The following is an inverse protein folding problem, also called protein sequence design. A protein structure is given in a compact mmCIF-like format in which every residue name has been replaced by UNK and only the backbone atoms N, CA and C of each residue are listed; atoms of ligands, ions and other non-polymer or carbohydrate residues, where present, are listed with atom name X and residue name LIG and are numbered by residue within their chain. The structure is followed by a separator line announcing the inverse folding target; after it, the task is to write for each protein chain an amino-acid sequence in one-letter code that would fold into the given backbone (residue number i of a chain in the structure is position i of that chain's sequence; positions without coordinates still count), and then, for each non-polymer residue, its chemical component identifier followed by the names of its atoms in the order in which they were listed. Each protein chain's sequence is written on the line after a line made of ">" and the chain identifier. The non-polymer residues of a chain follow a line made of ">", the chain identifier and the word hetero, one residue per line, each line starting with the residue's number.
data_IF_511591332065
#
_entry.id   IF_511591332065
#
_cell.length_a   1.000
_cell.length_b   1.000
_cell.length_c   1.000
_cell.angle_alpha   90.00
_cell.angle_beta   90.00
_cell.angle_gamma   90.00
#
_symmetry.space_group_name_H-M   'P 1'
#
loop_
_entity.id
_entity.type
_entity.pdbx_description
1 polymer ?
#
# COMPACT_ATOMS: atom_id res chain seq x y z
N UNK A 1 22.51 -33.77 -29.71
CA UNK A 1 20.95 -34.03 -29.02
C UNK A 1 21.16 -32.57 -27.84
N UNK A 2 19.18 -32.31 -28.72
CA UNK A 2 19.00 -31.35 -27.25
C UNK A 2 18.37 -32.36 -26.11
N UNK A 3 18.60 -32.00 -25.31
CA UNK A 3 18.33 -33.23 -24.06
C UNK A 3 17.11 -31.87 -23.73
N UNK A 4 15.59 -32.10 -24.02
CA UNK A 4 14.59 -31.70 -23.68
C UNK A 4 13.92 -31.93 -22.58
N UNK A 5 14.41 -31.35 -21.20
CA UNK A 5 13.52 -31.87 -19.92
C UNK A 5 12.35 -32.32 -19.82
N UNK A 6 11.11 -31.25 -20.50
CA UNK A 6 9.67 -31.53 -20.42
C UNK A 6 9.47 -31.40 -22.20
N UNK A 7 8.57 -32.99 -22.30
CA UNK A 7 7.83 -32.39 -24.26
C UNK A 7 6.36 -32.76 -23.57
N UNK A 8 5.87 -31.81 -24.00
CA UNK A 8 4.13 -31.65 -24.06
C UNK A 8 3.90 -32.15 -25.40
N UNK A 9 3.04 -33.33 -25.91
CA UNK A 9 2.84 -33.65 -26.83
C UNK A 9 0.97 -33.34 -26.97
N UNK A 10 0.42 -32.53 -27.82
CA UNK A 10 -0.69 -32.43 -28.53
C UNK A 10 -1.11 -30.95 -28.08
N UNK A 11 -1.64 -30.03 -29.16
CA UNK A 11 -1.48 -28.72 -29.33
C UNK A 11 -3.21 -28.20 -28.45
N UNK A 12 -3.89 -29.04 -28.07
CA UNK A 12 -5.36 -29.01 -27.46
C UNK A 12 -5.47 -28.28 -26.24
N UNK A 13 -6.60 -27.73 -25.74
CA UNK A 13 -6.80 -27.05 -24.85
C UNK A 13 -6.42 -27.84 -23.56
N UNK A 14 -5.60 -28.81 -22.82
CA UNK A 14 -5.02 -29.37 -22.11
C UNK A 14 -3.79 -29.69 -22.09
N UNK A 15 -3.29 -29.88 -23.73
CA UNK A 15 -1.38 -29.53 -23.71
C UNK A 15 -1.47 -28.02 -23.91
N UNK A 16 -2.04 -27.10 -24.12
CA UNK A 16 -2.22 -25.42 -24.13
C UNK A 16 -1.68 -25.33 -22.63
N UNK A 17 -3.18 -25.63 -22.10
CA UNK A 17 -3.14 -25.00 -20.76
C UNK A 17 -1.86 -25.59 -19.31
N UNK A 18 -1.42 -26.91 -20.11
CA UNK A 18 0.10 -27.70 -19.01
C UNK A 18 0.80 -26.50 -19.94
N UNK A 19 1.13 -26.36 -21.13
CA UNK A 19 2.27 -25.49 -21.42
C UNK A 19 2.37 -23.99 -20.86
N UNK A 20 1.25 -23.84 -21.01
CA UNK A 20 1.13 -22.13 -20.04
C UNK A 20 1.16 -22.41 -18.42
N UNK A 21 0.95 -23.09 -18.17
CA UNK A 21 1.27 -23.99 -16.71
C UNK A 21 2.86 -23.98 -16.46
N UNK A 22 3.53 -24.57 -17.30
CA UNK A 22 4.62 -25.10 -17.12
C UNK A 22 5.90 -23.79 -17.67
N UNK A 23 5.23 -22.97 -18.39
CA UNK A 23 6.04 -21.06 -18.60
C UNK A 23 5.06 -20.59 -17.68
N UNK A 24 4.46 -20.48 -16.78
CA UNK A 24 4.28 -19.66 -15.86
C UNK A 24 5.20 -19.13 -15.34
N UNK A 25 6.56 -18.30 -15.79
CA UNK A 25 7.81 -17.57 -15.52
C UNK A 25 6.59 -16.11 -14.80
N UNK A 26 7.17 -16.28 -13.38
CA UNK A 26 6.76 -15.03 -12.35
C UNK A 26 7.32 -13.95 -13.49
N UNK A 27 5.77 -13.63 -13.86
CA UNK A 27 6.86 -12.08 -14.79
C UNK A 27 6.77 -10.96 -13.50
N UNK A 28 8.09 -10.26 -13.24
CA UNK A 28 8.10 -8.73 -12.54
C UNK A 28 7.81 -7.65 -13.79
N UNK A 29 6.61 -6.91 -13.20
CA UNK A 29 6.61 -5.61 -14.25
C UNK A 29 6.66 -4.59 -12.90
N UNK A 30 7.35 -3.52 -13.45
CA UNK A 30 7.06 -2.38 -12.66
C UNK A 30 6.38 -1.31 -13.65
N UNK A 31 6.81 0.02 -13.36
CA UNK A 31 5.78 0.48 -13.54
C UNK A 31 5.67 1.90 -12.78
N UNK A 32 5.63 3.11 -12.94
CA UNK A 32 6.06 4.49 -12.56
C UNK A 32 4.27 4.67 -11.76
N UNK A 33 4.58 5.10 -10.53
CA UNK A 33 3.24 5.65 -9.62
C UNK A 33 2.40 6.79 -10.24
N UNK A 34 2.86 7.10 -10.63
CA UNK A 34 2.08 8.33 -11.41
C UNK A 34 1.37 8.21 -12.70
N UNK A 35 2.12 6.80 -13.35
CA UNK A 35 1.39 6.79 -14.71
C UNK A 35 0.47 5.26 -14.03
N UNK A 36 0.15 4.87 -12.66
CA UNK A 36 -1.01 4.07 -12.02
C UNK A 36 -1.66 4.35 -11.57
N UNK A 37 -1.67 5.62 -11.28
CA UNK A 37 -2.51 6.88 -10.62
C UNK A 37 -3.56 7.72 -11.53
N UNK A 38 -2.84 8.26 -12.97
CA UNK A 38 -3.42 8.85 -13.79
C UNK A 38 -4.23 7.83 -14.58
N UNK A 39 -4.01 6.55 -14.79
CA UNK A 39 -4.97 5.82 -15.60
C UNK A 39 -6.04 5.49 -14.64
N UNK A 40 -6.01 4.65 -13.12
CA UNK A 40 -7.25 4.93 -12.28
C UNK A 40 -7.35 6.43 -11.80
N UNK A 41 -7.10 7.35 -12.28
CA UNK A 41 -8.01 8.68 -11.61
C UNK A 41 -9.35 9.40 -13.03
N UNK A 42 -8.35 9.07 -14.12
CA UNK A 42 -9.05 8.69 -15.71
C UNK A 42 -10.40 8.10 -16.00
N UNK A 43 -10.38 6.81 -15.38
CA UNK A 43 -11.77 6.07 -14.78
C UNK A 43 -12.24 6.27 -14.27
N UNK A 44 -12.53 7.34 -13.67
CA UNK A 44 -13.25 8.06 -12.59
C UNK A 44 -14.50 8.45 -13.00
N UNK A 45 -15.53 8.78 -12.79
CA UNK A 45 -16.48 9.50 -13.79
C UNK A 45 -16.40 11.20 -13.35
N UNK A 46 -16.31 12.20 -14.20
CA UNK A 46 -16.52 13.62 -13.86
C UNK A 46 -16.64 13.90 -12.66
N UNK A 47 -16.02 15.13 -11.93
CA UNK A 47 -15.78 15.50 -10.37
C UNK A 47 -15.47 14.34 -9.65
N UNK A 48 -15.05 13.15 -9.20
CA UNK A 48 -14.84 12.30 -8.41
C UNK A 48 -13.83 12.67 -7.63
N UNK A 49 -12.95 13.70 -8.06
CA UNK A 49 -11.61 13.90 -7.62
C UNK A 49 -11.26 15.41 -7.18
N UNK A 50 -11.86 16.23 -6.08
CA UNK A 50 -11.09 17.28 -5.94
C UNK A 50 -10.19 17.62 -5.29
N UNK A 51 -9.30 18.62 -5.87
CA UNK A 51 -7.65 19.04 -5.97
C UNK A 51 -7.96 20.34 -4.98
N UNK A 52 -6.68 20.58 -4.13
CA UNK A 52 -6.84 21.75 -3.01
C UNK A 52 -7.19 21.26 -1.71
N UNK A 53 -8.08 20.28 -1.61
CA UNK A 53 -8.62 20.01 -0.57
C UNK A 53 -7.93 19.30 0.86
N UNK A 54 -6.87 19.92 1.46
CA UNK A 54 -5.63 18.96 1.93
C UNK A 54 -6.68 18.97 3.21
N UNK A 55 -7.22 17.81 4.16
CA UNK A 55 -7.95 17.60 5.35
C UNK A 55 -6.55 17.94 6.45
N UNK A 56 -7.26 18.90 7.11
CA UNK A 56 -6.66 19.60 8.65
C UNK A 56 -7.14 18.35 9.61
N UNK A 57 -8.29 18.84 9.96
CA UNK A 57 -8.99 18.65 11.12
C UNK A 57 -10.14 17.77 10.41
N UNK A 58 -11.08 16.86 11.99
CA UNK A 58 -12.26 16.33 11.91
C UNK A 58 -13.04 16.56 13.41
N UNK A 59 -14.31 17.12 12.94
CA UNK A 59 -15.21 16.48 13.96
C UNK A 59 -16.58 15.86 13.89
N UNK A 60 -17.19 15.12 14.22
CA UNK A 60 -18.05 14.38 14.78
C UNK A 60 -19.45 15.27 15.73
N UNK A 61 -20.04 15.42 14.99
CA UNK A 61 -21.70 16.07 15.45
C UNK A 61 -22.81 14.91 15.63
N UNK A 62 -22.70 14.54 16.56
CA UNK A 62 -23.94 13.80 17.66
C UNK A 62 -25.54 14.09 17.17
N UNK A 63 -25.63 15.69 16.72
CA UNK A 63 -26.94 15.58 16.00
C UNK A 63 -27.14 15.23 15.13
N UNK A 64 -26.22 15.47 14.12
CA UNK A 64 -26.93 15.10 12.55
C UNK A 64 -25.80 13.96 12.39
N UNK A 65 -25.41 13.24 13.16
CA UNK A 65 -24.98 12.09 12.86
C UNK A 65 -23.53 11.80 11.81
N UNK A 66 -23.08 13.37 11.59
CA UNK A 66 -22.65 13.41 10.67
C UNK A 66 -20.59 13.74 10.70
N UNK A 67 -19.53 13.61 9.78
CA UNK A 67 -18.71 13.65 10.29
C UNK A 67 -18.23 15.14 9.18
N UNK A 68 -18.05 16.16 10.40
CA UNK A 68 -17.31 17.34 9.65
C UNK A 68 -15.50 17.50 9.08
N UNK A 69 -15.38 17.52 7.70
CA UNK A 69 -13.90 17.66 7.47
C UNK A 69 -13.67 19.20 7.20
N UNK A 70 -12.96 19.56 8.09
CA UNK A 70 -12.01 21.09 8.17
C UNK A 70 -10.77 20.52 6.95
N UNK A 71 -10.81 21.84 6.34
CA UNK A 71 -10.12 21.54 5.04
C UNK A 71 -9.15 22.92 5.34
N UNK A 72 -7.89 22.70 4.68
CA UNK A 72 -6.54 23.49 4.94
C UNK A 72 -7.00 25.11 4.28
N UNK A 73 -8.22 25.09 2.96
CA UNK A 73 -8.48 26.39 2.89
C UNK A 73 -9.66 26.78 3.31
N UNK A 74 -10.03 27.07 4.52
CA UNK A 74 -10.67 27.09 5.57
C UNK A 74 -12.81 26.80 5.14
N UNK A 75 -12.17 25.46 4.14
CA UNK A 75 -13.86 25.41 3.76
C UNK A 75 -14.37 24.21 4.34
N UNK A 76 -15.46 23.77 4.79
CA UNK A 76 -15.72 22.46 5.35
C UNK A 76 -16.56 21.51 4.11
N UNK A 77 -16.11 20.38 4.65
CA UNK A 77 -17.12 19.14 3.62
C UNK A 77 -18.17 18.20 4.95
N UNK A 78 -19.23 18.02 5.02
CA UNK A 78 -20.32 17.17 5.45
C UNK A 78 -20.10 15.57 5.07
N UNK A 79 -20.18 15.03 5.70
CA UNK A 79 -19.64 13.63 5.49
C UNK A 79 -20.48 12.60 6.51
N UNK A 80 -21.27 11.61 5.44
CA UNK A 80 -21.95 10.76 6.17
C UNK A 80 -20.79 9.39 6.48
N UNK A 81 -19.84 9.17 5.55
CA UNK A 81 -18.78 8.06 5.53
C UNK A 81 -17.62 8.59 5.34
N UNK A 82 -16.77 8.10 6.02
CA UNK A 82 -15.43 8.90 5.89
C UNK A 82 -14.15 7.56 5.74
N UNK A 83 -13.50 7.64 5.24
CA UNK A 83 -12.42 6.41 4.32
C UNK A 83 -11.18 7.09 4.54
N UNK A 84 -10.37 7.21 5.03
CA UNK A 84 -9.00 7.35 5.21
C UNK A 84 -7.98 7.15 4.49
N UNK A 85 -7.68 7.31 3.86
CA UNK A 85 -6.85 6.70 1.96
C UNK A 85 -5.75 7.89 2.24
N UNK A 86 -5.10 8.90 3.32
CA UNK A 86 -4.33 10.32 3.37
C UNK A 86 -3.28 9.88 4.44
N UNK A 87 -2.89 8.34 3.91
CA UNK A 87 -1.14 8.21 3.72
C UNK A 87 -0.83 8.05 5.31
N UNK A 88 1.05 7.47 5.45
CA UNK A 88 1.55 7.91 6.74
C UNK A 88 1.11 9.13 7.73
N UNK A 89 0.77 10.30 7.70
CA UNK A 89 0.05 11.34 8.12
C UNK A 89 -0.84 11.80 8.30
N UNK A 90 -1.73 10.28 8.44
CA UNK A 90 -3.35 10.80 8.30
C UNK A 90 -3.26 11.54 9.41
N UNK A 91 -4.53 12.19 9.09
CA UNK A 91 -5.21 13.21 9.95
C UNK A 91 -6.62 11.65 10.39
N UNK A 92 -6.85 11.09 9.14
CA UNK A 92 -8.62 9.93 9.96
C UNK A 92 -7.74 8.90 10.65
N UNK A 93 -6.38 8.61 10.65
CA UNK A 93 -6.01 7.68 11.98
C UNK A 93 -5.62 8.27 13.40
N UNK A 94 -5.12 9.79 13.64
CA UNK A 94 -5.00 10.38 14.56
C UNK A 94 -6.31 10.40 15.08
N UNK A 95 -7.70 11.00 14.44
CA UNK A 95 -8.87 11.05 14.62
C UNK A 95 -9.52 9.93 15.03
N UNK A 96 -8.83 8.98 14.89
CA UNK A 96 -9.54 7.65 15.15
C UNK A 96 -8.63 6.78 16.50
N UNK A 97 -7.73 7.99 16.91
CA UNK A 97 -7.12 7.45 18.41
C UNK A 97 -6.03 6.38 18.14
N UNK A 98 -5.61 6.08 16.75
CA UNK A 98 -4.33 5.08 16.22
C UNK A 98 -3.14 5.45 16.81
N UNK A 99 -2.09 4.35 17.65
CA UNK A 99 -0.93 4.45 17.50
C UNK A 99 -0.42 5.42 16.94
N UNK A 100 0.89 6.02 16.80
CA UNK A 100 1.32 6.76 15.72
C UNK A 100 2.42 5.55 15.12
N UNK A 101 2.84 5.54 13.69
CA UNK A 101 3.82 4.79 13.12
C UNK A 101 5.06 5.06 14.01
N UNK A 102 5.98 4.42 13.86
CA UNK A 102 7.56 3.56 14.49
C UNK A 102 8.57 4.08 13.67
N UNK A 103 9.43 4.89 13.72
CA UNK A 103 10.88 4.96 13.03
C UNK A 103 11.21 3.56 13.03
N UNK A 104 11.82 2.63 11.61
CA UNK A 104 12.84 1.88 11.73
C UNK A 104 14.10 2.16 11.31
N UNK A 105 15.27 1.73 12.19
CA UNK A 105 16.34 2.40 11.67
C UNK A 105 17.24 2.26 10.52
N UNK A 106 16.08 2.54 9.40
CA UNK A 106 16.59 2.45 8.02
C UNK A 106 16.02 3.20 7.39
N UNK A 107 17.04 3.71 6.15
CA UNK A 107 16.18 4.16 5.50
C UNK A 107 16.94 4.06 4.03
N UNK A 108 16.18 4.82 2.88
CA UNK A 108 16.49 4.19 1.29
C UNK A 108 16.14 5.52 0.59
N UNK A 109 17.14 5.72 -0.43
CA UNK A 109 17.73 6.10 -1.32
C UNK A 109 16.91 6.15 -2.78
N UNK A 110 16.15 6.36 -3.16
CA UNK A 110 15.59 6.02 -4.40
C UNK A 110 15.84 6.43 -6.02
N UNK A 111 15.89 6.41 -6.93
CA UNK A 111 16.10 7.13 -7.48
C UNK A 111 15.83 6.36 -9.55
N UNK A 112 16.00 7.40 -10.45
CA UNK A 112 15.51 6.49 -11.48
C UNK A 112 17.05 7.02 -12.43
N UNK A 113 17.09 6.24 -13.62
CA UNK A 113 18.27 6.50 -14.54
C UNK A 113 17.59 6.23 -15.78
N UNK A 114 17.80 6.96 -16.95
CA UNK A 114 17.28 7.46 -17.74
C UNK A 114 18.55 6.83 -18.80
N UNK A 115 18.04 5.70 -19.77
CA UNK A 115 18.97 5.87 -21.07
C UNK A 115 18.93 5.36 -22.33
N UNK A 116 18.86 7.18 -23.11
CA UNK A 116 18.07 7.44 -24.21
C UNK A 116 18.50 6.50 -25.60
N UNK A 117 19.13 5.32 -25.41
CA UNK A 117 19.71 4.36 -26.53
C UNK A 117 19.64 2.94 -25.69
N UNK A 118 18.60 2.98 -25.19
CA UNK A 118 18.43 1.53 -24.02
C UNK A 118 19.27 1.34 -23.11
N UNK A 119 18.78 0.54 -22.20
CA UNK A 119 19.98 0.45 -21.28
C UNK A 119 20.59 -1.32 -20.93
N UNK A 120 20.05 -1.89 -22.18
CA UNK A 120 20.65 -3.02 -22.32
C UNK A 120 20.64 -4.25 -21.16
N UNK A 121 20.06 -3.88 -19.69
CA UNK A 121 19.93 -4.82 -18.88
C UNK A 121 18.52 -5.79 -19.14
N UNK A 122 18.59 -6.85 -19.11
CA UNK A 122 17.39 -7.82 -18.81
C UNK A 122 15.95 -7.64 -17.98
N UNK A 123 15.03 -8.19 -18.14
CA UNK A 123 13.73 -8.10 -17.62
C UNK A 123 13.78 -8.24 -16.21
N UNK A 124 15.19 -8.71 -14.87
CA UNK A 124 15.40 -9.10 -14.08
C UNK A 124 15.35 -8.13 -13.22
N UNK A 125 14.63 -8.72 -11.50
CA UNK A 125 15.29 -7.98 -10.69
C UNK A 125 16.14 -8.46 -9.67
N UNK A 126 17.06 -7.33 -9.59
CA UNK A 126 18.18 -7.49 -9.37
C UNK A 126 18.09 -7.08 -7.60
N UNK A 127 19.08 -7.94 -6.59
CA UNK A 127 18.97 -7.66 -4.80
C UNK A 127 20.37 -8.16 -4.82
N UNK A 128 20.80 -6.73 -4.07
CA UNK A 128 22.19 -6.96 -3.95
C UNK A 128 22.31 -7.35 -1.99
N UNK A 129 22.63 -7.94 -1.34
CA UNK A 129 22.58 -7.46 0.43
C UNK A 129 24.30 -7.43 0.66
N UNK A 130 24.63 -6.48 0.69
CA UNK A 130 26.18 -5.95 1.53
C UNK A 130 25.85 -5.84 3.72
N UNK A 131 27.08 -5.54 4.10
CA UNK A 131 27.33 -5.08 5.33
C UNK A 131 25.59 -4.00 5.42
N UNK A 132 24.80 -5.00 5.95
CA UNK A 132 24.05 -3.80 6.68
C UNK A 132 23.28 -2.84 5.38
N UNK A 133 23.68 -2.80 3.93
CA UNK A 133 23.34 -2.54 3.18
C UNK A 133 22.13 -3.10 1.91
N UNK A 134 21.64 -2.42 1.50
CA UNK A 134 20.41 -3.46 0.59
C UNK A 134 20.62 -2.46 -1.11
N UNK A 135 21.31 -3.22 -2.09
CA UNK A 135 20.88 -2.41 -3.53
C UNK A 135 20.25 -3.09 -4.24
N UNK A 136 19.30 -2.62 -4.75
CA UNK A 136 18.69 -3.35 -6.26
C UNK A 136 18.23 -2.48 -7.23
N UNK A 137 18.05 -2.95 -8.34
CA UNK A 137 17.47 -2.13 -9.44
C UNK A 137 16.50 -3.03 -10.42
N UNK A 138 15.64 -2.22 -11.04
CA UNK A 138 14.26 -3.04 -11.72
C UNK A 138 14.22 -2.11 -13.03
N UNK A 139 13.94 -2.68 -14.16
CA UNK A 139 14.20 -1.87 -15.27
C UNK A 139 12.36 -1.85 -15.18
N UNK A 140 11.74 -0.05 -15.58
CA UNK A 140 10.42 -0.39 -15.74
C UNK A 140 10.13 -0.18 -17.26
N UNK A 141 10.93 0.10 -18.45
CA UNK A 141 11.16 0.12 -19.65
C UNK A 141 12.56 0.00 -20.46
N UNK A 142 12.65 -0.31 -21.60
CA UNK A 142 13.71 -0.74 -22.07
C UNK A 142 14.83 0.70 -21.65
N UNK A 143 14.39 1.43 -21.44
CA UNK A 143 15.14 3.09 -21.56
C UNK A 143 15.03 3.49 -20.10
N UNK A 144 14.22 3.28 -19.60
CA UNK A 144 14.65 3.42 -17.35
C UNK A 144 14.59 2.51 -16.25
N UNK A 145 15.59 2.34 -15.91
CA UNK A 145 15.72 1.49 -14.71
C UNK A 145 15.12 2.62 -13.05
N UNK A 146 14.68 1.68 -12.83
CA UNK A 146 14.58 2.37 -11.11
C UNK A 146 15.34 1.47 -10.13
N UNK A 147 16.45 2.24 -9.13
CA UNK A 147 16.90 1.79 -8.48
C UNK A 147 16.71 1.96 -7.04
N UNK A 148 17.34 1.36 -6.11
CA UNK A 148 16.94 1.96 -4.28
C UNK A 148 18.52 1.41 -3.76
N UNK A 149 18.77 2.14 -2.62
CA UNK A 149 19.89 1.53 -1.58
C UNK A 149 19.01 2.26 -0.50
N UNK A 150 18.91 0.93 0.15
CA UNK A 150 18.63 0.81 1.81
C UNK A 150 19.76 0.44 2.72
N UNK A 151 19.76 1.24 3.55
CA UNK A 151 20.78 1.28 4.52
C UNK A 151 20.91 1.99 6.00
N UNK A 152 21.53 2.03 6.83
CA UNK A 152 20.89 2.36 8.90
C UNK A 152 21.00 3.81 8.46
N UNK A 153 20.35 4.52 9.15
CA UNK A 153 19.97 5.92 9.39
C UNK A 153 21.66 6.48 10.11
N UNK A 154 22.05 7.61 9.42
CA UNK A 154 22.60 8.70 10.15
C UNK A 154 22.14 9.78 10.80
N UNK A 155 23.02 10.64 11.61
CA UNK A 155 23.06 11.91 11.61
C UNK A 155 22.78 12.79 10.87
N UNK A 156 23.56 12.57 9.59
CA UNK A 156 24.15 13.41 8.15
C UNK A 156 22.54 13.59 7.19
N UNK A 157 21.85 11.83 7.40
CA UNK A 157 20.30 12.08 6.79
C UNK A 157 19.65 13.47 6.83
N UNK A 158 19.46 14.13 7.61
CA UNK A 158 18.98 15.08 7.48
C UNK A 158 19.38 16.61 7.06
N UNK A 159 20.72 16.41 6.64
CA UNK A 159 21.45 17.71 5.77
C UNK A 159 21.41 16.94 4.18
N UNK A 160 22.00 15.45 4.02
CA UNK A 160 21.85 14.91 2.70
C UNK A 160 20.68 14.99 2.23
N UNK A 161 19.56 14.61 2.52
CA UNK A 161 18.39 14.53 2.45
C UNK A 161 17.87 15.80 1.21
N UNK A 162 18.09 16.94 1.65
CA UNK A 162 17.68 18.17 0.96
C UNK A 162 18.32 18.20 -0.16
N UNK A 163 19.69 17.52 -0.69
CA UNK A 163 20.24 18.14 -1.57
C UNK A 163 20.83 17.06 -2.52
N UNK A 164 19.93 17.09 -4.09
CA UNK A 164 20.16 16.04 -4.81
C UNK A 164 21.06 15.22 -4.75
N UNK A 165 22.34 16.57 -5.04
CA UNK A 165 23.74 16.01 -5.56
C UNK A 165 24.53 15.48 -4.31
N UNK A 166 23.76 15.76 -2.88
CA UNK A 166 24.99 15.23 -1.90
C UNK A 166 24.18 13.99 -1.93
N UNK A 167 23.09 13.97 -1.66
CA UNK A 167 22.40 12.30 -1.57
C UNK A 167 23.16 11.23 -2.77
N UNK A 168 22.98 11.87 -4.20
CA UNK A 168 23.64 10.71 -4.89
C UNK A 168 25.25 10.62 -4.53
N UNK A 169 25.89 11.45 -4.24
CA UNK A 169 27.42 11.78 -3.72
C UNK A 169 27.81 10.50 -2.10
N UNK A 170 26.32 10.65 -1.62
CA UNK A 170 27.04 9.47 -0.07
C UNK A 170 26.15 8.26 -0.36
N UNK A 171 25.33 8.64 -1.46
CA UNK A 171 24.75 7.32 -1.83
C UNK A 171 26.25 6.09 -2.75
N UNK A 172 26.70 6.79 -3.66
CA UNK A 172 27.72 6.60 -4.48
C UNK A 172 28.91 5.86 -3.30
N UNK A 173 29.60 6.47 -2.62
CA UNK A 173 30.31 6.36 -1.56
C UNK A 173 29.98 5.18 -0.74
N UNK A 174 28.79 5.03 -0.36
CA UNK A 174 28.11 3.49 0.57
C UNK A 174 27.74 2.33 -0.30
N UNK A 175 28.22 2.70 -1.41
CA UNK A 175 27.95 1.79 -2.78
C UNK A 175 29.63 0.97 -3.62
N UNK A 176 30.53 2.06 -2.76
CA UNK A 176 31.73 1.56 -3.43
C UNK A 176 32.11 0.11 -4.04
N UNK A 177 31.96 -0.72 -2.89
CA UNK A 177 32.29 -2.03 -3.19
C UNK A 177 31.39 -2.95 -3.67
N UNK A 178 30.06 -2.64 -4.18
CA UNK A 178 29.11 -2.76 -5.01
C UNK A 178 29.70 -3.31 -6.40
N UNK A 179 28.97 -4.01 -7.27
CA UNK A 179 29.39 -4.43 -8.54
C UNK A 179 29.10 -2.89 -9.43
N UNK A 180 30.14 -2.68 -10.28
CA UNK A 180 30.33 -1.56 -11.20
C UNK A 180 29.22 -0.92 -12.19
N UNK A 181 28.23 -1.49 -12.45
CA UNK A 181 26.65 -1.89 -12.59
C UNK A 181 26.07 -0.85 -11.56
N UNK A 182 25.89 -1.60 -10.64
CA UNK A 182 25.52 -0.78 -9.25
C UNK A 182 25.63 1.29 -9.33
N UNK A 183 26.98 1.26 -9.67
CA UNK A 183 27.45 2.22 -9.66
C UNK A 183 27.60 3.48 -10.68
N UNK A 184 27.43 2.43 -11.79
CA UNK A 184 26.91 3.45 -12.83
C UNK A 184 25.62 3.89 -13.17
N UNK A 185 24.39 2.88 -12.67
CA UNK A 185 23.16 3.22 -12.71
C UNK A 185 23.09 4.50 -11.76
N UNK A 186 23.47 4.42 -10.39
CA UNK A 186 23.82 5.57 -9.80
C UNK A 186 23.97 6.78 -9.80
N UNK A 187 25.56 6.90 -10.48
CA UNK A 187 26.35 7.91 -10.98
C UNK A 187 25.47 8.37 -12.29
N UNK A 188 24.72 7.78 -13.15
CA UNK A 188 23.99 8.43 -14.16
C UNK A 188 22.31 8.82 -13.78
N UNK A 189 22.18 8.87 -13.01
CA UNK A 189 20.60 8.86 -12.36
C UNK A 189 19.96 10.31 -12.19
N UNK A 190 18.88 10.51 -12.77
CA UNK A 190 18.66 11.78 -12.52
C UNK A 190 18.33 12.93 -11.89
N UNK A 191 19.06 13.41 -11.44
CA UNK A 191 19.19 14.37 -9.73
C UNK A 191 17.54 15.08 -9.63
N UNK A 192 16.80 15.14 -10.35
CA UNK A 192 15.46 15.31 -9.67
C UNK A 192 14.62 14.48 -9.70
N UNK A 193 15.22 12.82 -9.43
CA UNK A 193 14.06 12.18 -9.52
C UNK A 193 14.85 11.24 -8.46
N UNK A 194 15.66 12.12 -7.84
CA UNK A 194 16.20 11.11 -6.72
C UNK A 194 15.58 11.48 -5.09
N UNK A 195 15.09 10.67 -4.29
CA UNK A 195 14.90 10.73 -2.82
C UNK A 195 14.92 9.94 -2.14
N UNK A 196 14.88 10.36 -0.54
CA UNK A 196 15.49 9.85 0.41
C UNK A 196 14.09 9.47 1.19
N UNK A 197 13.93 8.14 1.37
CA UNK A 197 12.78 7.88 2.34
C UNK A 197 13.53 7.92 4.18
N UNK A 198 12.59 8.05 4.87
CA UNK A 198 12.45 7.38 6.36
C UNK A 198 11.58 6.34 6.39
N UNK A 199 12.01 5.24 6.45
CA UNK A 199 11.24 4.01 6.52
C UNK A 199 10.66 3.80 8.15
N UNK A 200 8.96 4.27 8.25
CA UNK A 200 8.03 3.95 9.23
C UNK A 200 7.44 2.64 8.84
N UNK A 201 6.74 1.80 9.97
CA UNK A 201 6.20 1.25 10.34
C UNK A 201 4.82 1.11 11.26
N UNK A 202 3.55 0.77 11.46
CA UNK A 202 2.87 0.86 12.32
C UNK A 202 3.37 -0.76 12.82
N UNK A 203 3.38 -0.31 14.15
CA UNK A 203 4.13 -1.97 15.12
C UNK A 203 3.08 -3.54 15.08
N UNK A 204 3.38 -4.24 14.66
CA UNK A 204 2.84 -5.65 14.45
C UNK A 204 2.03 -5.98 15.66
N UNK A 205 2.52 -5.72 17.24
CA UNK A 205 1.54 -5.73 17.94
C UNK A 205 0.83 -5.14 18.46
N UNK A 206 0.82 -3.91 17.79
CA UNK A 206 -0.70 -2.93 18.44
C UNK A 206 -1.73 -3.32 17.31
N UNK A 207 -1.35 -3.65 15.90
CA UNK A 207 -2.48 -4.09 15.21
C UNK A 207 -3.60 -4.57 16.33
N UNK A 208 -3.72 -5.69 16.79
CA UNK A 208 -4.59 -6.44 17.62
C UNK A 208 -5.60 -5.41 18.57
N UNK A 209 -4.97 -4.58 19.05
CA UNK A 209 -5.39 -3.51 20.17
C UNK A 209 -6.34 -2.43 19.24
N UNK A 210 -5.81 -2.10 17.95
CA UNK A 210 -6.38 -1.15 17.33
C UNK A 210 -7.65 -1.03 17.13
N UNK A 211 -8.56 -0.51 16.94
CA UNK A 211 -9.64 0.12 16.44
C UNK A 211 -10.02 0.93 15.42
N UNK A 212 -9.52 0.55 14.49
CA UNK A 212 -9.75 1.25 12.94
C UNK A 212 -10.94 1.60 12.32
N UNK A 213 -12.07 1.62 13.13
CA UNK A 213 -13.14 2.53 12.85
C UNK A 213 -14.33 3.21 14.36
N UNK A 214 -14.51 4.25 13.50
CA UNK A 214 -15.23 4.79 15.12
C UNK A 214 -16.43 5.37 14.41
N UNK A 215 -17.61 4.87 14.62
CA UNK A 215 -18.94 4.96 13.71
C UNK A 215 -18.59 4.84 12.02
N UNK A 216 -18.82 5.67 11.03
CA UNK A 216 -19.00 5.24 9.85
C UNK A 216 -17.69 5.71 9.01
N UNK A 217 -16.78 6.08 10.11
CA UNK A 217 -15.34 6.30 10.03
C UNK A 217 -14.25 5.26 9.93
N UNK A 218 -13.31 5.17 8.64
CA UNK A 218 -12.14 4.06 9.08
C UNK A 218 -11.25 4.79 7.92
N UNK A 219 -9.98 3.45 7.94
CA UNK A 219 -8.65 4.24 7.37
C UNK A 219 -8.15 2.51 6.22
N UNK A 220 -7.28 2.98 4.87
CA UNK A 220 -7.00 1.97 4.04
C UNK A 220 -5.46 2.74 3.86
N UNK A 221 -5.00 1.82 3.34
CA UNK A 221 -3.57 2.07 2.86
C UNK A 221 -3.29 2.32 4.11
N UNK A 222 -1.76 3.36 3.86
CA UNK A 222 -1.11 3.30 4.46
C UNK A 222 -1.02 4.36 5.92
N UNK A 223 -2.30 4.65 6.01
CA UNK A 223 -3.14 5.14 6.79
C UNK A 223 -3.18 4.26 8.25
N UNK A 224 -3.95 3.35 7.22
CA UNK A 224 -4.17 2.11 8.42
C UNK A 224 -2.83 1.28 8.82
N UNK A 225 -1.99 1.02 7.85
CA UNK A 225 -1.12 -0.30 7.56
C UNK A 225 0.38 -0.05 7.25
N UNK A 226 0.38 1.30 7.33
CA UNK A 226 2.17 1.89 6.90
C UNK A 226 3.43 0.45 7.15
N UNK A 227 3.98 0.39 6.39
CA UNK A 227 5.12 -0.93 6.39
C UNK A 227 6.17 -0.39 6.32
N UNK A 228 7.23 -1.36 6.33
CA UNK A 228 8.56 -1.05 5.41
C UNK A 228 9.06 -1.59 4.47
N UNK A 229 9.03 -1.28 3.42
CA UNK A 229 9.36 -2.20 1.73
C UNK A 229 10.29 -3.38 1.56
N UNK A 230 10.44 -4.22 2.75
CA UNK A 230 11.29 -5.24 2.41
C UNK A 230 10.72 -6.28 1.83
N UNK A 231 9.63 -6.41 1.64
CA UNK A 231 8.80 -7.59 0.97
C UNK A 231 8.01 -6.85 0.07
N UNK A 232 7.78 -5.79 -0.39
CA UNK A 232 7.10 -4.72 -1.53
C UNK A 232 5.92 -5.15 -1.35
N UNK A 233 5.04 -5.28 -0.61
CA UNK A 233 3.42 -5.49 -0.22
C UNK A 233 2.39 -4.32 0.18
N UNK A 234 3.56 -3.04 0.33
CA UNK A 234 2.29 -1.48 0.77
C UNK A 234 1.64 -1.45 0.11
N UNK A 235 1.63 -1.54 -1.55
CA UNK A 235 1.12 -1.03 -2.19
C UNK A 235 -0.12 -1.87 -2.69
N UNK A 236 0.15 -3.12 -2.89
CA UNK A 236 -0.32 -4.36 -3.25
C UNK A 236 -1.79 -4.21 -1.86
N UNK A 237 -1.36 -4.37 -0.57
CA UNK A 237 -2.31 -4.19 0.80
C UNK A 237 -2.87 -3.33 0.23
N UNK A 238 -2.73 -2.02 -0.26
CA UNK A 238 -4.13 -0.74 -0.46
C UNK A 238 -4.62 -1.66 -1.23
N UNK A 239 -4.60 -1.99 -2.57
CA UNK A 239 -5.21 -2.44 -3.55
C UNK A 239 -6.28 -3.38 -2.88
N UNK A 240 -5.67 -4.45 -2.25
CA UNK A 240 -6.76 -5.25 -1.45
C UNK A 240 -7.22 -5.03 -0.68
N UNK A 241 -7.00 -3.47 0.00
CA UNK A 241 -8.27 -3.08 1.22
C UNK A 241 -9.35 -2.63 0.05
N UNK A 242 -9.00 -1.54 -1.09
CA UNK A 242 -9.80 -0.90 -2.15
C UNK A 242 -10.59 -2.21 -2.31
N UNK A 243 -10.47 -3.16 -2.86
CA UNK A 243 -11.27 -4.71 -3.39
C UNK A 243 -12.24 -4.69 -1.91
N UNK A 244 -11.64 -5.36 -1.43
CA UNK A 244 -12.27 -5.56 0.20
C UNK A 244 -13.09 -4.79 0.63
N UNK A 245 -12.67 -3.64 0.76
CA UNK A 245 -13.77 -2.22 1.22
C UNK A 245 -14.66 -2.02 0.47
N UNK A 246 -14.78 -1.91 -0.76
CA UNK A 246 -15.78 -1.87 -2.08
C UNK A 246 -16.84 -2.78 -1.82
N UNK A 247 -16.43 -3.92 -1.65
CA UNK A 247 -17.49 -5.81 -2.07
C UNK A 247 -17.76 -5.27 -0.45
N UNK A 248 -17.52 -4.96 0.98
CA UNK A 248 -18.19 -4.76 1.70
C UNK A 248 -19.38 -3.68 1.67
N UNK A 249 -19.18 -2.99 1.54
CA UNK A 249 -20.04 -1.57 1.22
C UNK A 249 -20.87 -1.78 0.48
N UNK A 250 -20.77 -2.57 -0.53
CA UNK A 250 -21.54 -3.09 -1.99
C UNK A 250 -22.78 -3.89 -1.34
N UNK A 251 -22.58 -4.62 -0.63
CA UNK A 251 -22.84 -5.91 -0.16
C UNK A 251 -24.26 -5.69 0.78
N UNK A 252 -23.89 -4.24 1.63
CA UNK A 252 -25.26 -3.57 2.36
C UNK A 252 -25.96 -2.49 1.40
N UNK A 253 -25.34 -2.01 0.37
CA UNK A 253 -26.07 -0.66 -0.43
C UNK A 253 -26.70 -1.42 -1.27
N UNK A 254 -26.63 -2.71 -2.05
CA UNK A 254 -27.67 -3.36 -3.30
C UNK A 254 -28.84 -4.10 -2.29
N UNK A 255 -28.86 -3.90 -0.59
CA UNK A 255 -30.30 -4.77 -0.32
C UNK A 255 -31.13 -3.83 -0.38
N UNK A 256 -31.38 -2.46 -1.33
CA UNK A 256 -32.44 -2.70 -1.57
C UNK A 256 -32.64 -1.82 -2.91
N UNK A 257 -33.01 -2.64 -3.86
CA UNK A 257 -34.13 -2.43 -5.11
C UNK A 257 -35.50 -1.88 -4.98
N UNK A 258 -36.18 -2.25 -4.17
CA UNK A 258 -37.37 -2.53 -3.31
C UNK A 258 -38.16 -1.19 -2.46
N UNK A 259 -38.24 -0.16 -3.82
CA UNK A 259 -39.05 1.21 -2.87
C UNK A 259 -39.37 2.27 -4.01
N UNK A 260 -38.58 2.09 -5.51
CA UNK A 260 -38.93 3.22 -6.40
C UNK A 260 -40.86 2.90 -6.98
N UNK A 261 -41.48 2.45 -6.35
CA UNK A 261 -42.97 1.76 -6.51
C UNK A 261 -43.82 2.61 -5.64
N UNK A 262 -44.05 4.14 -6.51
CA UNK A 262 -45.21 4.51 -6.25
C UNK A 262 -47.16 4.29 -5.20
N UNK A 263 -46.96 5.36 -4.90
CA UNK A 263 -48.64 5.67 -4.23
C UNK A 263 -48.81 4.95 -2.54
N UNK A 264 -49.52 5.58 -1.61
CA UNK A 264 -50.22 6.83 -1.73
C UNK A 264 -49.86 8.05 -0.74
N UNK A 265 -50.58 8.96 -0.87
CA UNK A 265 -50.93 10.34 0.01
C UNK A 265 -51.26 10.08 0.83
N UNK A 266 -50.99 10.43 2.28
CA UNK A 266 -51.42 10.84 3.44
C UNK A 266 -51.06 11.64 4.16
N UNK A 267 -51.19 12.76 4.26
CA UNK A 267 -50.11 13.74 5.33
C UNK A 267 -49.86 13.86 6.19
N UNK A 268 -48.53 13.13 7.05
CA UNK A 268 -48.26 13.93 7.93
C UNK A 268 -47.23 14.42 8.29
N UNK A 269 -46.85 15.43 8.73
CA UNK A 269 -44.93 16.28 8.58
C UNK A 269 -44.36 15.57 9.75
N UNK A 270 -44.68 15.38 10.71
CA UNK A 270 -43.91 14.37 12.02
C UNK A 270 -43.82 13.18 11.99
N UNK A 271 -44.67 12.67 11.03
CA UNK A 271 -44.82 10.66 10.75
C UNK A 271 -43.29 11.07 9.79
N UNK A 272 -43.47 11.69 9.00
CA UNK A 272 -42.23 11.82 7.62
C UNK A 272 -40.70 11.79 8.38
N UNK A 273 -40.73 13.08 9.08
CA UNK A 273 -39.18 13.51 9.60
C UNK A 273 -38.73 12.26 10.84
N UNK A 274 -39.50 11.42 11.50
CA UNK A 274 -39.55 10.18 12.28
C UNK A 274 -38.86 9.21 11.51
N UNK A 275 -39.78 8.88 10.06
CA UNK A 275 -39.46 7.55 9.40
C UNK A 275 -38.08 7.86 9.05
N UNK A 276 -37.78 8.87 8.10
CA UNK A 276 -36.45 9.41 7.36
C UNK A 276 -35.58 9.98 8.56
N UNK A 277 -35.42 10.01 9.71
CA UNK A 277 -34.37 9.70 10.72
C UNK A 277 -33.86 8.65 11.20
N UNK A 278 -35.25 7.59 11.15
CA UNK A 278 -35.01 5.97 11.63
C UNK A 278 -34.21 5.37 10.34
N UNK A 279 -34.86 5.51 9.10
CA UNK A 279 -33.58 5.06 7.70
C UNK A 279 -32.56 5.53 7.40
N UNK A 280 -31.99 6.58 7.82
CA UNK A 280 -30.88 6.86 8.04
C UNK A 280 -30.13 6.68 9.09
N UNK A 281 -30.16 6.12 10.45
CA UNK A 281 -29.99 5.37 11.28
C UNK A 281 -29.92 3.90 11.24
N UNK A 282 -30.56 3.56 10.75
CA UNK A 282 -30.70 2.12 9.76
C UNK A 282 -30.03 2.00 8.73
N UNK A 283 -28.97 3.27 8.13
CA UNK A 283 -28.20 3.04 6.82
C UNK A 283 -26.77 3.11 7.36
N UNK A 284 -26.48 4.32 8.48
CA UNK A 284 -25.48 3.87 9.11
C UNK A 284 -24.97 2.69 9.40
N UNK A 285 -25.90 2.10 10.43
CA UNK A 285 -25.95 0.79 11.42
C UNK A 285 -25.34 -0.30 10.10
N UNK A 286 -26.03 -0.21 8.63
CA UNK A 286 -25.55 -0.52 7.76
C UNK A 286 -24.39 -0.76 7.46
N UNK A 287 -23.78 0.67 7.06
CA UNK A 287 -22.74 0.63 6.52
C UNK A 287 -21.38 0.61 7.87
N UNK A 288 -21.66 0.80 9.01
CA UNK A 288 -21.00 0.56 10.22
C UNK A 288 -20.24 -0.78 10.24
N UNK A 289 -21.77 -1.84 10.12
CA UNK A 289 -21.82 -3.42 9.93
C UNK A 289 -20.43 -3.79 8.30
N UNK A 290 -20.54 -3.14 7.52
CA UNK A 290 -19.75 -3.08 6.19
C UNK A 290 -18.64 -3.26 6.59
N UNK A 291 -18.16 -1.93 7.33
CA UNK A 291 -16.77 -1.59 7.61
C UNK A 291 -16.43 -2.12 8.66
N UNK A 292 -17.00 -2.69 9.51
CA UNK A 292 -16.53 -4.12 10.38
C UNK A 292 -16.22 -5.33 10.12
N UNK A 293 -16.86 -5.99 8.76
CA UNK A 293 -16.40 -7.35 8.45
C UNK A 293 -15.20 -6.71 7.50
N UNK A 294 -15.06 -5.58 6.85
CA UNK A 294 -13.87 -4.84 6.29
C UNK A 294 -12.60 -5.07 7.09
N UNK A 295 -12.67 -4.25 8.14
CA UNK A 295 -11.58 -4.81 9.56
C UNK A 295 -11.33 -5.88 9.79
N UNK A 296 -12.43 -6.54 10.08
CA UNK A 296 -12.14 -7.88 10.49
C UNK A 296 -11.21 -8.85 9.57
N UNK A 297 -11.78 -8.35 8.38
CA UNK A 297 -10.92 -9.32 7.30
C UNK A 297 -9.58 -9.15 7.08
N UNK A 298 -9.67 -7.79 6.86
CA UNK A 298 -8.03 -6.69 6.53
C UNK A 298 -7.19 -7.08 8.03
N UNK A 299 -7.36 -6.84 9.57
CA UNK A 299 -6.74 -6.86 10.35
C UNK A 299 -5.96 -7.92 10.12
N UNK A 300 -5.99 -9.05 9.73
CA UNK A 300 -5.53 -10.44 10.33
C UNK A 300 -4.45 -10.74 8.84
N UNK A 301 -4.74 -10.16 7.67
CA UNK A 301 -3.66 -10.08 6.48
C UNK A 301 -2.75 -9.02 6.82
N UNK A 302 -3.09 -8.26 7.33
CA UNK A 302 -2.15 -6.94 7.87
C UNK A 302 -1.24 -6.90 8.76
N UNK A 303 -1.76 -7.92 9.90
CA UNK A 303 -0.70 -8.09 11.34
C UNK A 303 0.10 -9.00 10.15
N UNK A 304 -0.62 -10.46 9.42
CA UNK A 304 0.71 -11.00 8.67
C UNK A 304 1.82 -10.13 8.03
N UNK A 305 1.30 -9.36 7.19
CA UNK A 305 2.04 -8.81 6.32
C UNK A 305 3.22 -7.94 6.83
N UNK A 306 2.86 -6.45 7.99
CA UNK A 306 3.34 -6.10 9.32
C UNK A 306 4.35 -6.97 9.79
N UNK A 307 4.24 -8.03 10.42
CA UNK A 307 4.73 -8.83 10.85
C UNK A 307 5.96 -9.73 9.84
N UNK A 308 6.11 -9.95 8.54
CA UNK A 308 7.06 -10.57 8.28
C UNK A 308 7.97 -9.26 7.82
N UNK A 309 7.23 -7.78 7.18
CA UNK A 309 7.88 -7.15 6.69
C UNK A 309 9.26 -5.91 8.21
N UNK A 310 8.29 -6.33 9.28
CA UNK A 310 9.22 -6.33 10.17
C UNK A 310 10.31 -6.98 10.45
N UNK A 311 10.46 -8.27 10.66
CA UNK A 311 11.03 -9.63 11.07
C UNK A 311 12.25 -9.66 9.75
N UNK A 312 11.40 -8.89 8.33
CA UNK A 312 12.75 -9.25 7.48
C UNK A 312 13.51 -8.04 7.20
N UNK A 313 12.76 -6.44 7.94
CA UNK A 313 14.00 -5.46 8.49
C UNK A 313 14.84 -5.32 9.62
N UNK A 314 14.37 -6.46 10.47
CA UNK A 314 14.98 -6.24 11.75
C UNK A 314 16.37 -7.84 11.20
N UNK A 315 15.91 -8.90 10.71
CA UNK A 315 16.99 -9.23 10.23
C UNK A 315 18.24 -8.14 9.26
N UNK A 316 17.81 -7.18 8.35
CA UNK A 316 19.24 -6.45 7.93
C UNK A 316 19.61 -5.55 8.80
N UNK A 317 18.52 -4.77 9.66
CA UNK A 317 19.53 -4.03 10.62
C UNK A 317 20.47 -4.86 11.86
N UNK A 318 19.90 -6.10 12.26
CA UNK A 318 20.35 -6.57 13.64
C UNK A 318 21.56 -6.89 13.53
N UNK A 319 22.75 -6.42 14.78
CA UNK A 319 24.09 -6.93 14.83
C UNK A 319 23.65 -8.28 15.99
N UNK A 320 22.81 -8.20 16.53
CA UNK A 320 22.78 -9.51 17.66
C UNK A 320 22.20 -10.84 17.18
N UNK A 321 23.49 -11.63 17.15
CA UNK A 321 22.89 -13.15 16.71
C UNK A 321 21.95 -13.84 17.23
N UNK A 322 21.29 -13.74 18.34
CA UNK A 322 20.22 -14.20 18.83
C UNK A 322 19.13 -13.50 18.73
N UNK A 323 18.94 -11.96 18.30
CA UNK A 323 17.89 -11.55 17.34
C UNK A 323 17.60 -12.31 15.97
N UNK A 324 18.19 -11.81 14.64
CA UNK A 324 18.75 -12.66 13.95
C UNK A 324 18.26 -13.99 14.03
N UNK A 325 18.41 -14.98 14.66
CA UNK A 325 18.16 -16.38 15.02
C UNK A 325 16.52 -16.66 15.31
N UNK A 326 16.18 -15.62 16.33
CA UNK A 326 14.68 -15.29 16.47
C UNK A 326 13.88 -14.83 15.36
N UNK A 327 14.15 -13.88 14.28
CA UNK A 327 13.58 -13.46 13.38
C UNK A 327 13.18 -14.43 12.01
N UNK A 328 14.88 -15.14 12.19
CA UNK A 328 14.67 -16.57 10.92
C UNK A 328 13.73 -17.49 11.57
N UNK A 329 14.00 -18.13 12.45
CA UNK A 329 13.01 -19.08 13.37
C UNK A 329 11.61 -18.74 12.98
N UNK A 330 10.64 -17.37 13.72
CA UNK A 330 9.52 -16.85 13.44
C UNK A 330 9.07 -16.91 11.46
N UNK A 331 9.97 -16.56 11.05
CA UNK A 331 9.78 -16.42 9.55
C UNK A 331 9.79 -17.58 8.87
N UNK A 332 10.50 -18.36 9.24
CA UNK A 332 10.75 -19.95 8.79
C UNK A 332 9.26 -20.59 9.25
N UNK A 333 9.10 -20.71 10.46
CA UNK A 333 7.26 -21.26 11.01
C UNK A 333 6.47 -20.50 10.35
N UNK A 334 6.04 -19.65 10.27
CA UNK A 334 4.89 -17.96 10.13
C UNK A 334 4.80 -18.41 8.43
N UNK A 335 6.13 -17.65 7.87
CA UNK A 335 6.04 -17.47 6.87
C UNK A 335 6.56 -17.93 5.79
N UNK A 336 7.09 -19.08 5.82
CA UNK A 336 7.22 -20.35 5.00
C UNK A 336 7.14 -20.27 3.20
N UNK A 337 8.05 -20.53 2.51
CA UNK A 337 7.53 -19.84 0.83
C UNK A 337 7.60 -18.54 0.49
N UNK A 338 8.88 -18.24 -0.21
CA UNK A 338 9.32 -17.01 -0.60
C UNK A 338 7.95 -16.56 -1.36
N UNK A 339 7.10 -15.41 -1.37
CA UNK A 339 5.55 -15.29 -2.15
C UNK A 339 4.25 -15.78 -1.72
N UNK A 340 4.60 -16.52 -0.46
CA UNK A 340 3.25 -16.95 -0.27
C UNK A 340 2.11 -15.48 0.32
N UNK A 341 3.02 -14.68 0.43
CA UNK A 341 2.63 -13.25 0.92
C UNK A 341 1.59 -12.63 -0.29
N UNK A 342 1.66 -13.25 -1.46
CA UNK A 342 1.78 -12.26 -2.98
C UNK A 342 -0.08 -13.08 -3.35
N UNK A 343 -0.46 -14.42 -2.25
CA UNK A 343 -1.36 -15.34 -2.56
C UNK A 343 -2.38 -14.80 -1.45
N UNK A 344 -3.12 -13.59 -2.30
CA UNK A 344 -4.22 -13.27 -1.03
C UNK A 344 -5.35 -12.96 -1.98
N UNK A 345 -6.58 -13.94 -1.87
CA UNK A 345 -7.92 -14.16 -2.58
C UNK A 345 -8.78 -13.02 -1.30
N UNK A 346 -8.92 -11.46 -3.05
CA UNK A 346 -9.91 -10.66 -2.18
C UNK A 346 -11.41 -10.97 -2.04
N UNK A 347 -11.30 -12.01 -3.05
CA UNK A 347 -12.97 -12.36 -3.01
C UNK A 347 -13.36 -11.35 -4.39
N UNK A 348 -14.54 -11.84 -4.81
CA UNK A 348 -15.38 -11.35 -6.14
C UNK A 348 -15.81 -10.38 -6.05
N UNK A 349 -16.44 -9.02 -6.55
CA UNK A 349 -16.62 -7.70 -6.97
C UNK A 349 -17.82 -8.01 -7.40
#
# INVERSE_FOLDING_TARGET
>A
MSEEEIVIVGGGISGLATALALHRDAEFRCLKRSDLLEIMAKNLPSDTISFGCQLVKMEYDPITSRTMLHLQNGTFIWAKVVIGCDGLHSVVSDWLDLKPPRLFNMCAVLGFTNYPEGHGFGNEYLRIRGDHILVGRFPINDNLIHWFVGRPRTPQDTTVAKESKLLRASTMELIKDFPEEISEVVKKCDLDLVTFFSLRHRAPWDLPLEKFRKGTVTVAGDAMHVMGPFIGQGGAAALEDAVVLGRCLAQEMVMNPERSGMNSFKWKKHEEEEEEEEEEKAKSKRIEKAIDRYVKERKMRILRLSTETYLVGTLLQTKSSVTKLLSFVILFIFFTFIGNHTLYDCGHL
#
